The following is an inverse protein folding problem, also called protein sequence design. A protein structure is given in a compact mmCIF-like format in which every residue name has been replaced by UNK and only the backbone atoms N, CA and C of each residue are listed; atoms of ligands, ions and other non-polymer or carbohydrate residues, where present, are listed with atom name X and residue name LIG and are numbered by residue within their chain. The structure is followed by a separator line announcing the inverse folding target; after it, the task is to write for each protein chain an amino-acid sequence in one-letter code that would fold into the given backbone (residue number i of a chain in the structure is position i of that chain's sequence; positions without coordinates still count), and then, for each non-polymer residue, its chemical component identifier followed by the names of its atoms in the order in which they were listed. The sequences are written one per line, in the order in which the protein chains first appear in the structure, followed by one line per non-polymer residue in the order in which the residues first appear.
data_IF_227244232687
#
_entry.id   IF_227244232687
#
_cell.length_a   1.000
_cell.length_b   1.000
_cell.length_c   1.000
_cell.angle_alpha   90.00
_cell.angle_beta   90.00
_cell.angle_gamma   90.00
#
_symmetry.space_group_name_H-M   'P 1'
#
loop_
_entity.id
_entity.type
_entity.pdbx_description
1 polymer ?
#
# COMPACT_ATOMS: atom_id res chain seq x y z
N UNK A 1 -5.38 -18.24 11.30
CA UNK A 1 -5.27 -16.51 11.85
C UNK A 1 -5.44 -16.42 13.59
N UNK A 2 -3.96 -16.22 14.28
CA UNK A 2 -3.62 -15.88 15.11
C UNK A 2 -3.86 -14.41 15.09
N UNK A 3 -4.60 -13.81 15.90
CA UNK A 3 -4.31 -12.66 16.26
C UNK A 3 -3.07 -12.04 16.78
N UNK A 4 -2.27 -11.44 15.66
CA UNK A 4 -0.93 -10.86 16.11
C UNK A 4 -1.64 -9.55 17.37
N UNK A 5 -0.91 -10.00 18.69
CA UNK A 5 -1.12 -8.98 20.04
C UNK A 5 -1.16 -7.49 18.97
N UNK A 6 -1.81 -6.54 18.72
CA UNK A 6 -1.79 -5.08 18.36
C UNK A 6 -2.24 -5.00 17.06
N UNK A 7 -3.23 -5.87 16.37
CA UNK A 7 -3.85 -5.24 15.17
C UNK A 7 -5.33 -5.08 15.50
N UNK A 8 -6.04 -4.10 14.99
CA UNK A 8 -7.28 -3.22 15.35
C UNK A 8 -8.33 -4.29 14.54
N UNK A 9 -8.08 -5.28 13.80
CA UNK A 9 -8.97 -5.61 12.70
C UNK A 9 -8.30 -6.67 11.90
N UNK A 10 -8.86 -7.27 10.63
CA UNK A 10 -8.36 -7.82 9.49
C UNK A 10 -9.77 -8.35 8.39
N UNK A 11 -9.24 -8.73 7.30
CA UNK A 11 -9.58 -9.52 6.45
C UNK A 11 -9.75 -10.79 5.80
N UNK A 12 -10.52 -11.84 6.12
CA UNK A 12 -10.05 -13.28 5.69
C UNK A 12 -10.87 -13.83 4.08
N UNK A 13 -10.30 -13.56 3.76
CA UNK A 13 -10.84 -14.10 2.11
C UNK A 13 -11.35 -15.15 1.78
N UNK A 14 -10.63 -16.71 2.77
CA UNK A 14 -11.37 -17.92 2.51
C UNK A 14 -12.78 -17.78 3.36
N UNK A 15 -12.82 -17.59 4.89
CA UNK A 15 -13.57 -17.80 5.48
C UNK A 15 -14.79 -16.21 4.86
N UNK A 16 -14.17 -15.23 4.14
CA UNK A 16 -15.49 -13.96 3.72
C UNK A 16 -15.69 -12.75 5.15
N UNK A 17 -14.72 -13.07 5.97
CA UNK A 17 -14.90 -12.65 7.77
C UNK A 17 -14.33 -11.37 6.95
N UNK A 18 -14.91 -10.10 7.95
CA UNK A 18 -14.03 -8.98 8.38
C UNK A 18 -14.19 -9.24 9.95
N UNK A 19 -13.31 -8.85 10.98
CA UNK A 19 -12.99 -9.36 12.14
C UNK A 19 -12.27 -7.66 12.70
N UNK A 20 -12.99 -6.93 13.66
CA UNK A 20 -12.36 -6.20 14.97
C UNK A 20 -12.47 -6.39 16.04
N UNK A 21 -10.93 -5.85 16.20
CA UNK A 21 -11.18 -5.52 18.07
C UNK A 21 -12.02 -5.57 18.80
N UNK A 22 -12.90 -6.37 19.68
CA UNK A 22 -13.68 -5.55 20.74
C UNK A 22 -13.37 -4.55 21.81
N UNK A 23 -11.62 -4.69 22.05
CA UNK A 23 -11.15 -3.71 22.94
C UNK A 23 -10.48 -2.12 22.54
N UNK A 24 -10.69 -2.19 21.14
CA UNK A 24 -10.56 -0.83 20.35
C UNK A 24 -11.88 0.07 20.56
N UNK A 25 -11.89 1.43 20.53
CA UNK A 25 -12.80 2.44 20.60
C UNK A 25 -13.35 2.23 19.41
N UNK A 26 -14.84 2.95 19.21
CA UNK A 26 -15.62 3.49 17.63
C UNK A 26 -15.19 3.75 17.07
N UNK A 27 -14.50 4.88 17.44
CA UNK A 27 -13.86 6.41 16.84
C UNK A 27 -12.61 5.54 15.74
N UNK A 28 -11.75 4.60 16.37
CA UNK A 28 -10.70 4.09 15.91
C UNK A 28 -11.45 2.74 15.32
N UNK A 29 -12.38 2.10 15.26
CA UNK A 29 -12.75 0.74 14.64
C UNK A 29 -13.50 1.10 13.45
N UNK A 30 -14.38 2.54 12.97
CA UNK A 30 -14.55 2.83 11.87
C UNK A 30 -13.80 2.46 10.47
N UNK A 31 -12.48 3.47 11.13
CA UNK A 31 -11.08 3.44 9.94
C UNK A 31 -10.70 2.67 9.72
N UNK A 32 -11.24 1.40 10.74
CA UNK A 32 -10.15 -0.26 10.56
C UNK A 32 -11.62 -0.94 9.97
N UNK A 33 -12.92 -0.53 9.90
CA UNK A 33 -13.55 -1.10 8.79
C UNK A 33 -13.82 -1.25 7.93
N UNK A 34 -13.37 0.51 7.61
CA UNK A 34 -13.58 0.82 6.10
C UNK A 34 -12.15 0.61 5.46
N UNK A 35 -11.23 0.02 6.20
CA UNK A 35 -9.86 -0.15 5.40
C UNK A 35 -9.41 -1.85 5.05
N UNK A 36 -10.74 -2.90 6.44
CA UNK A 36 -10.71 -3.79 5.66
C UNK A 36 -11.86 -4.47 4.37
N UNK A 37 -12.75 -3.65 4.73
CA UNK A 37 -13.64 -3.68 3.86
C UNK A 37 -13.12 -3.67 2.57
N UNK A 38 -12.14 -2.23 2.11
CA UNK A 38 -11.69 -2.05 0.81
C UNK A 38 -10.86 -3.45 0.60
N UNK A 39 -9.91 -4.33 1.57
CA UNK A 39 -9.74 -5.36 0.81
C UNK A 39 -10.57 -6.66 0.66
N UNK A 40 -11.95 -6.78 1.30
CA UNK A 40 -12.95 -7.35 1.22
C UNK A 40 -13.33 -7.46 -0.82
N UNK A 41 -13.55 -6.35 -1.06
CA UNK A 41 -13.54 -5.42 -2.37
C UNK A 41 -12.66 -6.20 -3.37
N UNK A 42 -11.41 -5.53 -2.79
CA UNK A 42 -10.47 -6.24 -3.66
C UNK A 42 -10.23 -7.36 -3.51
N UNK A 43 -10.01 -8.36 -2.75
CA UNK A 43 -10.47 -9.71 -3.14
C UNK A 43 -11.49 -10.29 -3.98
N UNK A 44 -12.97 -9.61 -3.61
CA UNK A 44 -13.90 -9.87 -4.99
C UNK A 44 -13.41 -9.86 -6.37
N UNK A 45 -12.62 -8.84 -6.19
CA UNK A 45 -12.24 -8.15 -8.22
C UNK A 45 -11.23 -9.26 -8.75
N UNK A 46 -10.36 -9.78 -7.65
CA UNK A 46 -9.49 -10.96 -7.90
C UNK A 46 -8.34 -10.87 -7.25
N UNK A 47 -7.93 -9.91 -6.83
CA UNK A 47 -6.91 -9.54 -5.58
C UNK A 47 -6.40 -10.66 -4.91
N UNK A 48 -5.13 -11.15 -4.30
CA UNK A 48 -4.77 -12.37 -3.97
C UNK A 48 -4.26 -12.02 -2.54
N UNK A 49 -4.77 -12.50 -1.69
CA UNK A 49 -4.41 -12.55 -0.27
C UNK A 49 -2.56 -12.84 -0.17
N UNK A 50 -1.63 -12.16 0.14
CA UNK A 50 -0.10 -12.05 0.26
C UNK A 50 0.13 -12.76 1.26
N UNK A 51 -0.45 -13.11 2.43
CA UNK A 51 -0.04 -13.94 3.54
C UNK A 51 -0.71 -15.55 2.86
N UNK A 52 -1.12 -16.04 1.96
CA UNK A 52 -1.49 -17.41 1.40
C UNK A 52 -0.61 -18.32 0.88
N UNK A 53 0.34 -19.04 1.78
CA UNK A 53 1.73 -19.91 1.19
C UNK A 53 1.53 -20.85 0.56
N UNK A 54 -0.06 -20.92 0.05
CA UNK A 54 -0.80 -22.05 -0.94
C UNK A 54 -0.42 -21.66 -2.11
N UNK A 55 -0.35 -20.21 -2.32
CA UNK A 55 -0.23 -19.68 -3.77
C UNK A 55 0.95 -19.49 -4.11
N UNK A 56 1.46 -20.11 -5.36
CA UNK A 56 2.87 -20.10 -6.07
C UNK A 56 3.44 -18.33 -6.52
N UNK A 57 4.42 -18.24 -6.18
CA UNK A 57 5.67 -16.52 -6.52
C UNK A 57 5.71 -16.64 -7.80
N UNK A 58 4.66 -16.10 -8.99
CA UNK A 58 5.24 -15.95 -10.06
C UNK A 58 5.35 -14.68 -10.67
N UNK A 59 5.18 -14.01 -9.89
CA UNK A 59 5.15 -12.36 -10.03
C UNK A 59 6.85 -11.78 -9.83
N UNK A 60 7.93 -11.64 -10.40
CA UNK A 60 8.65 -10.58 -10.23
C UNK A 60 8.76 -10.39 -8.58
N UNK A 61 9.68 -10.00 -8.03
CA UNK A 61 9.68 -9.66 -6.43
C UNK A 61 9.15 -7.85 -6.74
N UNK A 62 9.81 -6.55 -7.29
CA UNK A 62 9.47 -5.65 -7.94
C UNK A 62 7.89 -5.34 -8.15
N UNK A 63 7.31 -6.60 -8.45
CA UNK A 63 5.88 -6.49 -8.61
C UNK A 63 5.03 -7.17 -7.23
N UNK A 64 5.50 -8.13 -6.46
CA UNK A 64 4.76 -8.20 -5.36
C UNK A 64 4.92 -6.96 -4.15
N UNK A 65 6.46 -6.59 -4.30
CA UNK A 65 6.82 -5.21 -3.06
C UNK A 65 5.50 -3.98 -4.33
N UNK A 66 5.82 -4.02 -5.00
CA UNK A 66 4.93 -2.65 -5.47
C UNK A 66 3.30 -2.83 -5.20
N UNK A 67 2.66 -4.33 -5.85
CA UNK A 67 1.42 -4.51 -5.74
C UNK A 67 0.92 -4.74 -3.93
N UNK A 68 1.75 -5.53 -3.28
CA UNK A 68 1.31 -5.21 -2.18
C UNK A 68 1.77 -4.11 -1.09
N UNK A 69 2.10 -3.63 -1.14
CA UNK A 69 2.26 -1.98 -1.25
C UNK A 69 0.92 -1.24 -1.24
N UNK A 70 0.47 -1.55 -2.90
CA UNK A 70 -0.46 -0.77 -3.09
C UNK A 70 -1.80 -0.95 -2.84
N UNK A 71 -1.86 -1.96 -2.45
CA UNK A 71 -3.27 -2.58 -1.87
C UNK A 71 -3.37 -2.15 -0.60
N UNK A 72 -2.13 -1.95 0.11
CA UNK A 72 -2.72 -1.52 1.73
C UNK A 72 -2.80 0.19 1.94
N UNK A 73 -1.99 0.66 1.07
CA UNK A 73 -2.12 2.26 0.47
C UNK A 73 -3.44 2.31 0.15
N UNK A 74 -4.31 1.54 -0.97
CA UNK A 74 -5.72 1.50 -1.46
C UNK A 74 -6.49 2.05 -0.14
N UNK A 75 -6.08 0.86 0.66
CA UNK A 75 -6.95 0.57 1.46
C UNK A 75 -7.21 1.88 2.90
N UNK A 76 -6.21 1.77 3.16
CA UNK A 76 -5.68 2.92 4.17
C UNK A 76 -6.37 4.52 3.50
N UNK A 77 -6.15 4.50 2.24
CA UNK A 77 -6.33 6.06 1.70
C UNK A 77 -7.95 5.90 1.25
N UNK A 78 -8.44 4.79 1.13
CA UNK A 78 -10.42 4.77 1.34
C UNK A 78 -10.84 5.03 2.45
N UNK A 79 -9.89 4.47 3.70
CA UNK A 79 -10.20 4.78 4.75
C UNK A 79 -10.65 6.30 5.51
N UNK A 80 -9.60 6.77 5.17
CA UNK A 80 -9.20 8.15 5.28
C UNK A 80 -10.48 9.30 4.50
N UNK A 81 -10.22 8.76 3.34
CA UNK A 81 -11.47 9.35 2.29
C UNK A 81 -13.30 9.24 3.11
N UNK A 82 -13.42 7.67 3.56
CA UNK A 82 -14.27 7.76 4.24
C UNK A 82 -14.47 8.57 5.40
N UNK A 83 -13.70 9.19 6.07
CA UNK A 83 -13.75 9.84 7.54
C UNK A 83 -13.66 10.99 7.37
N UNK A 84 -13.01 11.94 6.16
CA UNK A 84 -13.07 13.26 5.30
C UNK A 84 -14.37 13.39 4.87
N UNK A 85 -15.63 12.18 4.80
CA UNK A 85 -17.07 12.76 4.04
C UNK A 85 -17.81 12.41 5.65
N UNK A 86 -17.26 11.72 6.34
CA UNK A 86 -18.06 12.07 8.23
C UNK A 86 -17.65 13.26 8.52
N UNK A 87 -16.52 13.78 8.05
CA UNK A 87 -16.23 15.33 8.83
C UNK A 87 -17.60 16.10 8.66
N UNK A 88 -17.39 16.38 6.95
CA UNK A 88 -18.02 17.01 6.46
C UNK A 88 -19.42 16.82 6.68
N UNK A 89 -20.23 15.46 7.11
CA UNK A 89 -21.64 15.44 7.66
C UNK A 89 -21.58 15.51 9.21
N UNK A 90 -20.58 16.23 9.71
CA UNK A 90 -20.25 16.93 11.26
C UNK A 90 -19.51 16.07 11.90
N UNK A 91 -19.04 14.87 11.51
CA UNK A 91 -18.73 13.41 13.07
C UNK A 91 -16.86 14.16 11.99
N UNK A 92 -16.08 14.72 13.16
CA UNK A 92 -14.99 14.99 12.93
C UNK A 92 -13.99 13.88 13.86
N UNK A 93 -14.43 13.22 14.63
CA UNK A 93 -13.70 12.60 15.95
C UNK A 93 -12.72 11.47 15.13
N UNK A 94 -13.78 10.24 14.24
CA UNK A 94 -12.43 9.33 13.36
C UNK A 94 -11.60 10.32 12.66
N UNK A 95 -11.81 11.06 12.17
CA UNK A 95 -10.61 11.50 11.70
C UNK A 95 -9.46 12.03 12.28
N UNK A 96 -10.00 12.78 13.49
CA UNK A 96 -9.26 13.23 14.16
C UNK A 96 -8.23 12.03 14.64
N UNK A 97 -8.76 10.66 15.52
CA UNK A 97 -7.61 9.56 15.72
C UNK A 97 -7.11 9.16 14.87
N UNK A 98 -7.68 8.80 13.66
CA UNK A 98 -7.12 8.53 12.36
C UNK A 98 -6.02 9.11 12.17
N UNK A 99 -6.01 10.12 11.69
CA UNK A 99 -4.82 11.23 11.92
C UNK A 99 -3.56 11.55 12.96
N UNK A 100 -3.81 11.27 13.76
CA UNK A 100 -3.20 11.39 15.38
C UNK A 100 -2.16 9.90 14.94
N UNK A 101 -2.99 9.24 14.79
CA UNK A 101 -2.26 7.29 14.83
C UNK A 101 -1.17 7.14 13.09
N UNK A 102 -2.12 7.82 12.19
CA UNK A 102 -1.31 7.85 10.47
C UNK A 102 -0.88 9.35 10.33
N UNK A 103 0.22 9.95 10.91
CA UNK A 103 0.61 11.03 10.92
C UNK A 103 0.85 11.72 9.12
N UNK A 104 1.91 11.01 8.74
CA UNK A 104 2.16 11.70 7.46
C UNK A 104 0.51 11.40 5.81
N UNK A 105 -0.33 10.46 6.53
CA UNK A 105 -1.70 10.21 5.82
C UNK A 105 -2.54 11.53 5.79
N UNK A 106 -2.46 11.24 7.43
CA UNK A 106 -4.01 12.64 7.23
C UNK A 106 -3.12 14.10 6.96
N UNK A 107 -1.99 14.41 7.64
CA UNK A 107 -1.39 15.94 7.05
C UNK A 107 -1.53 15.55 5.69
N UNK A 108 -1.01 14.74 5.05
CA UNK A 108 -1.07 15.05 3.35
C UNK A 108 -2.96 15.30 2.79
N UNK A 109 -3.37 14.56 3.32
CA UNK A 109 -5.41 14.46 3.33
C UNK A 109 -5.78 15.76 3.55
N UNK A 110 -5.46 16.28 4.67
CA UNK A 110 -6.15 17.92 5.34
C UNK A 110 -5.43 18.67 4.34
N UNK A 111 -3.74 18.52 3.77
CA UNK A 111 -3.55 19.62 2.95
C UNK A 111 -4.45 19.94 1.23
N UNK A 112 -4.69 18.53 1.44
CA UNK A 112 -5.14 18.28 0.41
C UNK A 112 -6.73 18.81 -0.30
N UNK A 113 -7.55 18.82 0.82
CA UNK A 113 -8.95 19.06 1.21
C UNK A 113 -9.02 20.70 1.28
N UNK A 114 -7.72 21.21 1.99
CA UNK A 114 -7.47 22.84 2.21
C UNK A 114 -7.13 23.09 1.22
N UNK A 115 -6.32 22.72 -0.06
CA UNK A 115 -6.16 23.52 -1.41
C UNK A 115 -7.06 23.38 -2.27
N UNK A 116 -7.77 22.15 -2.56
CA UNK A 116 -8.01 22.20 -3.64
C UNK A 116 -9.85 21.92 -3.39
N UNK A 117 -10.46 22.86 -4.17
CA UNK A 117 -11.99 22.60 -4.14
C UNK A 117 -12.22 21.43 -4.51
N UNK A 118 -13.20 20.47 -3.68
CA UNK A 118 -14.17 19.29 -4.12
C UNK A 118 -12.70 17.86 -3.98
N UNK A 119 -12.00 18.18 -3.16
CA UNK A 119 -10.71 17.33 -3.71
C UNK A 119 -11.13 15.56 -3.19
N UNK A 120 -12.43 15.90 -2.08
CA UNK A 120 -12.66 14.56 -2.32
C UNK A 120 -14.12 13.89 -2.68
N UNK A 121 -14.27 14.40 -3.84
CA UNK A 121 -15.11 13.64 -4.64
C UNK A 121 -13.96 13.46 -6.44
N UNK A 122 -12.90 14.09 -5.98
CA UNK A 122 -12.14 14.47 -7.35
C UNK A 122 -11.66 13.07 -7.83
N UNK A 123 -10.86 12.60 -6.20
CA UNK A 123 -9.91 11.74 -5.96
C UNK A 123 -8.76 12.57 -5.31
N UNK A 124 -8.91 14.09 -5.27
CA UNK A 124 -7.48 14.36 -5.12
C UNK A 124 -6.81 14.27 -3.30
N UNK A 125 -8.13 14.23 -2.55
CA UNK A 125 -7.35 13.80 -1.35
C UNK A 125 -7.06 12.32 -1.16
N UNK A 126 -7.63 11.37 -1.66
CA UNK A 126 -7.74 10.33 -1.60
C UNK A 126 -6.19 9.39 -2.57
N UNK A 127 -5.95 10.47 -3.23
CA UNK A 127 -4.52 10.47 -4.12
C UNK A 127 -3.21 10.77 -2.96
N UNK A 128 -3.46 12.06 -2.55
CA UNK A 128 -2.51 12.47 -1.72
C UNK A 128 -2.24 11.21 -0.51
N UNK A 129 -3.43 11.13 0.00
CA UNK A 129 -3.31 10.04 0.88
C UNK A 129 -2.51 8.61 0.88
N UNK A 130 -2.94 8.06 -0.23
CA UNK A 130 -2.18 6.59 -0.86
C UNK A 130 -0.75 7.17 -1.20
N UNK A 131 -0.03 8.32 -1.32
CA UNK A 131 1.18 8.77 -1.88
C UNK A 131 1.49 8.73 -0.46
N UNK A 132 0.76 9.29 0.73
CA UNK A 132 1.66 9.41 2.06
C UNK A 132 1.80 8.13 2.66
N UNK A 133 1.20 7.45 2.35
CA UNK A 133 1.61 5.60 3.01
C UNK A 133 3.28 5.26 2.76
N UNK A 134 3.23 5.82 1.52
CA UNK A 134 4.76 5.27 1.77
C UNK A 134 5.76 6.04 1.87
N UNK A 135 5.35 6.99 2.83
CA UNK A 135 6.36 8.21 3.87
C UNK A 135 6.42 6.68 5.07
N UNK A 136 5.86 6.07 5.38
CA UNK A 136 6.16 4.91 7.05
C UNK A 136 6.88 4.21 6.37
N UNK A 137 8.61 4.01 6.38
CA UNK A 137 9.31 2.92 6.49
C UNK A 137 8.92 2.26 7.11
N UNK A 138 8.75 2.22 8.75
CA UNK A 138 8.34 1.03 9.16
C UNK A 138 7.06 0.15 8.55
N UNK A 139 5.96 1.06 8.89
CA UNK A 139 4.78 0.06 8.10
C UNK A 139 5.54 -0.94 6.93
N UNK A 140 6.14 -0.38 5.73
CA UNK A 140 6.53 -1.04 4.30
C UNK A 140 7.17 -1.91 4.94
N UNK A 141 8.62 -1.44 5.73
CA UNK A 141 9.45 -2.56 6.27
C UNK A 141 8.94 -3.54 7.09
N UNK A 142 7.42 -3.77 7.93
CA UNK A 142 6.93 -4.76 8.53
C UNK A 142 6.42 -5.38 7.31
N UNK A 143 5.65 -4.35 6.60
CA UNK A 143 5.03 -5.49 5.02
C UNK A 143 5.77 -6.75 4.07
N UNK A 144 7.02 -6.05 3.92
CA UNK A 144 7.76 -6.59 3.10
C UNK A 144 8.23 -7.56 3.93
N UNK A 145 8.58 -7.57 5.25
CA UNK A 145 9.18 -9.08 5.76
C UNK A 145 8.03 -10.33 6.16
N UNK A 146 6.74 -9.36 6.37
CA UNK A 146 5.09 -10.28 6.35
C UNK A 146 5.15 -11.66 4.87
N UNK A 147 5.08 -9.74 4.37
CA UNK A 147 4.58 -10.79 2.62
C UNK A 147 5.72 -10.97 1.63
N UNK A 148 6.68 -10.93 1.73
CA UNK A 148 8.04 -10.95 0.85
C UNK A 148 8.86 -12.39 1.59
N UNK A 149 9.59 -11.97 2.32
CA UNK A 149 10.68 -12.42 3.65
C UNK A 149 10.07 -14.02 4.05
N UNK A 150 8.98 -13.93 5.31
CA UNK A 150 8.22 -15.02 5.82
C UNK A 150 7.55 -15.86 4.54
N UNK A 151 6.82 -15.64 3.78
CA UNK A 151 6.35 -15.88 2.87
C UNK A 151 7.20 -17.23 2.05
N UNK A 152 8.63 -16.80 1.76
CA UNK A 152 9.52 -16.97 1.09
C UNK A 152 10.27 -18.65 1.86
N UNK A 153 10.05 -18.11 3.20
CA UNK A 153 10.55 -18.73 4.26
C UNK A 153 10.04 -19.83 4.52
N UNK A 154 8.34 -19.43 4.61
CA UNK A 154 7.64 -20.75 4.90
C UNK A 154 7.61 -21.60 3.64
N UNK A 155 7.56 -21.23 2.41
CA UNK A 155 7.04 -21.95 1.51
C UNK A 155 8.33 -23.22 0.93
N UNK A 156 9.79 -22.30 0.90
CA UNK A 156 10.58 -23.09 1.27
C UNK A 156 11.11 -24.14 2.13
N UNK A 157 10.66 -23.47 3.65
CA UNK A 157 10.81 -24.65 4.79
C UNK A 157 9.45 -25.87 3.89
N UNK A 158 8.36 -25.83 3.60
CA UNK A 158 7.63 -26.50 2.76
C UNK A 158 7.51 -27.10 1.91
N UNK A 159 8.75 -27.16 1.52
CA UNK A 159 8.94 -27.68 -0.08
C UNK A 159 8.30 -27.07 -1.09
N UNK A 160 7.32 -25.88 -1.26
CA UNK A 160 6.41 -25.42 -2.43
C UNK A 160 7.49 -24.74 -3.20
N UNK A 161 8.70 -24.24 -2.83
CA UNK A 161 9.37 -23.13 -3.39
C UNK A 161 9.55 -23.54 -5.13
N UNK A 162 9.40 -24.74 -5.15
CA UNK A 162 9.73 -25.64 -6.55
C UNK A 162 8.34 -25.01 -7.58
N UNK A 163 7.63 -24.63 -6.84
CA UNK A 163 6.63 -23.88 -7.83
C UNK A 163 6.77 -22.27 -8.43
N UNK A 164 7.75 -21.63 -7.71
CA UNK A 164 7.82 -20.37 -7.41
C UNK A 164 8.30 -19.71 -8.41
N UNK A 165 8.27 -18.52 -9.47
CA UNK A 165 8.93 -18.79 -10.89
C UNK A 165 9.59 -16.97 -11.05
N UNK A 166 9.17 -16.29 -10.22
CA UNK A 166 9.10 -14.73 -10.04
C UNK A 166 9.37 -13.86 -11.33
N UNK A 167 8.83 -14.88 -12.69
CA UNK A 167 9.33 -14.39 -14.10
C UNK A 167 8.27 -13.42 -14.57
N UNK A 168 7.25 -13.08 -13.84
CA UNK A 168 5.91 -12.49 -14.55
C UNK A 168 6.10 -11.13 -14.07
N UNK A 169 6.23 -9.66 -14.75
CA UNK A 169 5.92 -8.49 -14.52
C UNK A 169 5.08 -7.60 -14.84
N UNK A 170 4.49 -6.93 -13.71
CA UNK A 170 3.08 -5.93 -13.95
C UNK A 170 3.90 -4.29 -13.60
N UNK A 171 3.30 -3.30 -14.63
CA UNK A 171 3.77 -2.44 -15.30
C UNK A 171 3.23 -1.51 -13.65
N UNK A 172 3.03 -0.20 -13.10
CA UNK A 172 2.27 0.36 -12.30
C UNK A 172 1.38 0.93 -12.30
N UNK A 173 1.12 1.12 -13.84
CA UNK A 173 -0.65 1.71 -14.44
C UNK A 173 -1.49 0.48 -14.75
N UNK A 174 -0.53 -1.04 -15.02
CA UNK A 174 -1.38 -1.58 -14.33
C UNK A 174 -2.45 -2.16 -13.07
N UNK A 175 -1.09 -2.09 -11.59
CA UNK A 175 -1.69 -1.89 -10.27
C UNK A 175 -2.65 -1.11 -10.32
N UNK A 176 -2.25 0.10 -10.22
CA UNK A 176 -3.02 1.46 -10.22
C UNK A 176 -4.70 1.13 -11.28
N UNK A 177 -3.98 0.78 -12.46
CA UNK A 177 -5.85 0.52 -13.14
C UNK A 177 -6.68 -0.92 -11.81
N UNK A 178 -6.15 -1.72 -11.47
CA UNK A 178 -6.74 -2.86 -10.64
C UNK A 178 -6.95 -2.64 -9.67
N UNK A 179 -6.29 -1.57 -8.83
CA UNK A 179 -6.67 -1.50 -7.40
C UNK A 179 -6.95 -0.09 -7.15
N UNK A 180 -6.52 1.09 -7.43
CA UNK A 180 -7.73 2.32 -7.32
C UNK A 180 -8.79 2.82 -7.78
N UNK A 181 -9.62 1.82 -7.53
CA UNK A 181 -11.00 2.50 -7.76
C UNK A 181 -11.85 3.02 -7.20
N UNK A 182 -12.75 4.26 -7.67
CA UNK A 182 -13.67 4.48 -7.07
C UNK A 182 -15.42 3.68 -7.08
N UNK A 183 -16.29 4.15 -6.56
CA UNK A 183 -17.29 3.43 -6.13
C UNK A 183 -18.32 3.10 -7.61
N UNK A 184 -17.92 4.17 -8.64
CA UNK A 184 -18.35 4.18 -9.68
C UNK A 184 -17.25 2.92 -11.00
N UNK A 185 -16.41 2.41 -10.69
CA UNK A 185 -15.42 1.60 -11.34
C UNK A 185 -14.71 2.62 -11.65
N UNK A 186 -14.64 4.22 -12.15
CA UNK A 186 -13.74 4.76 -12.40
C UNK A 186 -12.28 5.21 -11.32
N UNK A 187 -11.19 5.08 -12.17
CA UNK A 187 -9.77 5.18 -11.06
C UNK A 187 -9.42 6.71 -10.76
N UNK A 188 -9.44 7.05 -9.07
CA UNK A 188 -9.20 8.13 -8.72
C UNK A 188 -8.32 8.51 -8.50
N UNK A 189 -7.18 7.61 -9.19
CA UNK A 189 -5.41 7.99 -8.53
C UNK A 189 -5.34 9.48 -9.93
N UNK A 190 -4.58 10.30 -8.94
CA UNK A 190 -4.69 11.65 -10.10
C UNK A 190 -3.12 11.65 -10.28
N UNK A 191 -2.21 10.85 -9.90
CA UNK A 191 -1.07 11.24 -10.61
C UNK A 191 -0.13 10.31 -11.71
N UNK A 192 0.90 10.37 -12.22
CA UNK A 192 1.31 9.53 -13.23
C UNK A 192 1.88 7.77 -12.46
N UNK A 193 1.14 6.95 -13.02
CA UNK A 193 1.33 5.75 -11.99
C UNK A 193 2.92 5.65 -12.19
N UNK A 194 3.39 5.41 -12.79
CA UNK A 194 5.04 5.01 -13.22
C UNK A 194 5.33 5.82 -11.82
N UNK A 195 5.38 6.35 -11.11
CA UNK A 195 5.75 7.13 -9.96
C UNK A 195 6.01 5.98 -8.72
N UNK A 196 5.08 4.85 -9.45
CA UNK A 196 5.37 3.82 -8.06
C UNK A 196 6.54 2.81 -8.42
N UNK A 197 6.80 3.25 -9.67
CA UNK A 197 7.93 2.45 -9.88
C UNK A 197 9.66 2.80 -9.86
N UNK A 198 9.53 4.51 -8.98
CA UNK A 198 10.75 4.63 -8.68
C UNK A 198 11.51 3.98 -7.48
N UNK A 199 12.57 4.11 -7.34
CA UNK A 199 13.63 3.32 -6.46
C UNK A 199 12.53 4.16 -5.03
N UNK A 200 12.46 5.15 -4.69
CA UNK A 200 11.69 5.68 -3.58
C UNK A 200 10.65 4.46 -2.94
N UNK A 201 9.45 4.09 -3.94
CA UNK A 201 8.09 3.14 -3.74
C UNK A 201 8.89 1.95 -3.65
N UNK A 202 9.64 1.77 -4.89
CA UNK A 202 9.84 -0.17 -4.66
C UNK A 202 11.21 -0.98 -3.87
N UNK A 203 12.14 0.25 -3.14
CA UNK A 203 13.08 -0.20 -2.59
C UNK A 203 12.98 -0.57 -0.87
N UNK A 204 13.37 -1.62 -0.80
CA UNK A 204 13.16 -2.33 1.17
C UNK A 204 14.04 -1.55 1.37
N UNK A 205 14.45 -1.95 2.91
CA UNK A 205 15.04 -1.25 4.06
C UNK A 205 17.03 -2.34 3.66
N UNK A 206 17.84 -2.24 4.64
CA UNK A 206 19.11 -2.65 4.05
C UNK A 206 18.64 -4.23 4.62
N UNK A 207 18.10 -4.20 5.94
CA UNK A 207 17.81 -5.75 6.53
C UNK A 207 17.19 -6.98 5.68
N UNK A 208 15.89 -5.95 5.06
CA UNK A 208 14.95 -6.94 4.09
C UNK A 208 15.59 -7.35 2.94
N UNK A 209 16.55 -6.21 2.38
CA UNK A 209 17.36 -6.12 1.35
C UNK A 209 18.19 -7.67 0.99
N UNK A 210 19.20 -7.37 2.02
CA UNK A 210 20.12 -8.67 2.13
C UNK A 210 19.11 -9.90 2.47
N UNK A 211 18.04 -10.14 3.09
CA UNK A 211 17.45 -11.42 3.65
C UNK A 211 16.91 -12.00 2.32
N UNK A 212 16.05 -11.10 1.65
CA UNK A 212 15.63 -11.15 0.27
C UNK A 212 16.17 -11.65 -0.86
N UNK A 213 17.53 -10.89 -0.77
CA UNK A 213 18.53 -11.24 -1.73
C UNK A 213 19.13 -13.10 -1.84
N UNK A 214 19.65 -12.86 -0.24
CA UNK A 214 19.77 -14.93 0.36
C UNK A 214 18.72 -15.47 -0.36
N UNK A 215 17.14 -15.24 0.29
CA UNK A 215 16.26 -16.00 -0.63
C UNK A 215 15.99 -16.17 -2.12
N UNK A 216 16.35 -15.28 -2.66
CA UNK A 216 15.75 -15.39 -4.23
C UNK A 216 17.35 -15.91 -4.88
N UNK A 217 18.72 -16.02 -3.76
CA UNK A 217 19.75 -17.14 -4.10
C UNK A 217 19.63 -18.43 -3.97
N UNK A 218 18.77 -18.85 -3.05
CA UNK A 218 18.89 -20.21 -2.24
C UNK A 218 17.60 -21.06 -2.61
N UNK A 219 16.47 -20.39 -2.11
CA UNK A 219 15.21 -20.80 -2.29
C UNK A 219 14.27 -20.35 -3.08
N UNK A 220 14.23 -19.09 -4.22
CA UNK A 220 13.77 -18.96 -5.60
C UNK A 220 13.94 -19.41 -6.90
N UNK A 221 13.56 -20.59 -7.77
CA UNK A 221 13.89 -20.90 -8.85
C UNK A 221 13.89 -20.26 -10.28
N UNK A 222 14.43 -20.40 -11.37
CA UNK A 222 14.27 -20.30 -12.47
C UNK A 222 15.00 -18.72 -12.75
N UNK A 223 14.11 -18.22 -12.60
CA UNK A 223 14.13 -16.46 -13.04
C UNK A 223 14.74 -15.43 -12.02
N UNK A 224 15.20 -15.90 -10.89
CA UNK A 224 16.41 -15.16 -10.19
C UNK A 224 17.01 -14.32 -10.71
N UNK A 225 17.53 -14.09 -12.01
CA UNK A 225 18.34 -12.66 -12.52
C UNK A 225 17.55 -12.15 -12.94
N UNK A 226 16.15 -12.36 -13.38
CA UNK A 226 15.17 -11.17 -14.22
C UNK A 226 15.64 -9.37 -13.67
N UNK A 227 15.88 -8.44 -13.97
CA UNK A 227 16.10 -7.23 -14.06
C UNK A 227 15.03 -6.79 -12.67
N UNK A 228 13.66 -7.15 -12.99
CA UNK A 228 12.89 -7.10 -11.63
C UNK A 228 13.18 -7.42 -10.72
N UNK A 229 13.98 -8.49 -10.44
CA UNK A 229 14.13 -9.60 -8.90
C UNK A 229 15.19 -8.67 -8.45
N UNK A 230 16.00 -7.75 -8.93
CA UNK A 230 17.15 -7.29 -8.51
C UNK A 230 17.41 -5.78 -8.04
N UNK A 231 15.88 -4.95 -9.05
CA UNK A 231 15.73 -4.01 -7.75
C UNK A 231 15.44 -3.38 -6.84
N UNK A 232 14.54 -3.87 -6.59
CA UNK A 232 14.58 -3.95 -4.85
C UNK A 232 16.13 -3.68 -4.06
N UNK A 233 17.14 -4.34 -4.72
CA UNK A 233 18.32 -4.73 -3.62
C UNK A 233 19.19 -3.21 -3.47
N UNK A 234 18.75 -2.26 -4.93
CA UNK A 234 19.54 -1.10 -4.79
C UNK A 234 19.65 0.01 -4.33
N UNK A 235 21.17 0.81 -3.64
CA UNK A 235 20.74 1.58 -2.88
C UNK A 235 19.48 2.61 -2.58
N UNK A 236 19.25 3.09 -1.60
CA UNK A 236 17.87 3.82 -1.49
C UNK A 236 18.71 5.70 -1.95
N UNK A 237 18.36 6.50 -3.03
CA UNK A 237 19.04 7.72 -3.49
C UNK A 237 18.99 8.45 -1.93
N UNK A 238 19.96 9.42 -1.69
CA UNK A 238 20.32 9.91 -0.35
C UNK A 238 19.04 10.98 -0.41
N UNK A 239 18.90 11.32 1.03
CA UNK A 239 17.88 11.99 1.53
C UNK A 239 17.74 13.36 0.38
N UNK A 240 18.72 14.12 -0.09
CA UNK A 240 18.92 15.28 -0.66
C UNK A 240 18.36 15.21 -1.87
N UNK A 241 18.36 14.16 -2.69
CA UNK A 241 17.34 13.84 -3.73
C UNK A 241 15.84 13.96 -3.88
N UNK A 242 15.40 13.74 -2.58
CA UNK A 242 14.26 13.88 -2.38
C UNK A 242 13.33 15.17 -2.38
N UNK A 243 14.08 16.20 -2.49
CA UNK A 243 13.51 17.34 -2.82
C UNK A 243 13.30 18.31 -4.36
N UNK A 244 14.27 17.05 -5.08
CA UNK A 244 13.77 17.47 -6.58
C UNK A 244 12.48 16.63 -7.00
N UNK A 245 12.06 15.93 -6.50
CA UNK A 245 10.61 15.18 -6.97
C UNK A 245 9.41 15.18 -6.04
N UNK A 246 9.26 16.40 -5.05
CA UNK A 246 8.46 16.69 -4.50
C UNK A 246 7.35 17.79 -5.00
N UNK A 247 6.11 17.52 -5.89
CA UNK A 247 5.39 18.51 -6.56
C UNK A 247 5.69 19.40 -7.39
N UNK A 248 5.44 19.95 -8.56
CA UNK A 248 5.75 20.82 -8.97
C UNK A 248 4.48 21.70 -8.17
N UNK A 249 5.19 22.97 -7.57
CA UNK A 249 4.67 24.10 -6.97
C UNK A 249 3.91 24.50 -8.13
N UNK A 250 2.72 24.46 -8.14
CA UNK A 250 1.48 25.18 -8.75
C UNK A 250 1.71 26.51 -8.71
N UNK A 251 2.35 27.10 -9.23
CA UNK A 251 2.03 28.58 -10.12
C UNK A 251 0.99 29.24 -9.47
N UNK A 252 0.70 29.84 -8.00
CA UNK A 252 -0.08 30.65 -7.58
C UNK A 252 -0.02 32.50 -8.83
N UNK A 253 -1.34 32.42 -9.58
CA UNK A 253 -1.24 33.38 -9.95
C UNK A 253 -1.11 34.89 -9.65
N UNK A 254 -0.40 35.05 -11.06
CA UNK A 254 0.25 36.44 -10.95
C UNK A 254 -1.10 37.17 -12.06
N UNK A 255 -2.00 38.51 -11.53
CA UNK A 255 -2.74 38.85 -12.30
C UNK A 255 -3.88 39.03 -11.32
N UNK A 256 -3.98 39.29 -10.81
CA UNK A 256 -5.44 40.09 -10.50
C UNK A 256 -4.95 41.66 -9.92
N UNK A 257 -5.36 43.13 -10.91
CA UNK A 257 -5.58 43.99 -10.96
C UNK A 257 -6.86 44.33 -10.89
#
# INVERSE_FOLDING_TARGET
MEFVLGCNGGCSKEKKLIILNPLSKDEELIGVLVHEARHAGQFVRGEYDASDDKRPRKETLKTQIMRTRAVEADAQATAVQALGEMMEAGDVTPLQVFSRANGAIGRAFSKAVYLEDDALSTGAARTAAFMAWYENDAIKTAYDLAYQVEMMQRRAKNGKNKEDTYSESQSAEKIVSDLCLASDGTCYFKQDPAVLEDRYFINVDRKTSDELNYLMKHSAPSAKDHPDNMLPFLPRPRRTERQKTSLPLMKRFENVR
#
